data_IF_900200147819
#
_entry.id   IF_900200147819
#
_cell.length_a   1.000
_cell.length_b   1.000
_cell.length_c   1.000
_cell.angle_alpha   90.00
_cell.angle_beta   90.00
_cell.angle_gamma   90.00
#
_symmetry.space_group_name_H-M   'P 1'
#
loop_
_entity.id
_entity.type
_entity.pdbx_description
1 polymer ?
#
# COMPACT_ATOMS: atom_id res chain seq x y z
N UNK A 1 70.42 -6.82 20.71
CA UNK A 1 69.41 -6.93 21.42
C UNK A 1 68.12 -6.31 20.61
N UNK A 2 67.49 -6.78 19.62
CA UNK A 2 66.24 -5.95 19.35
C UNK A 2 65.52 -5.04 20.54
N UNK A 3 65.53 -3.47 20.44
CA UNK A 3 65.13 -2.81 21.60
C UNK A 3 63.52 -2.87 22.47
N UNK A 4 62.83 -3.05 23.28
CA UNK A 4 61.59 -3.32 23.82
C UNK A 4 60.81 -2.34 22.72
N UNK A 5 61.52 -1.19 22.56
CA UNK A 5 60.14 -0.35 21.52
C UNK A 5 59.72 -0.97 20.60
N UNK A 6 60.78 -1.89 19.46
CA UNK A 6 60.26 -1.96 18.41
C UNK A 6 59.66 -3.71 18.47
N UNK A 7 59.98 -4.44 19.83
CA UNK A 7 58.72 -5.27 19.90
C UNK A 7 57.53 -5.30 20.49
N UNK A 8 57.14 -4.23 20.95
CA UNK A 8 55.79 -3.40 20.83
C UNK A 8 55.26 -2.62 20.34
N UNK A 9 56.13 -1.68 19.76
CA UNK A 9 55.58 -0.54 18.89
C UNK A 9 54.93 -1.00 17.35
N UNK A 10 55.87 -2.38 17.08
CA UNK A 10 55.48 -2.77 15.46
C UNK A 10 53.77 -3.27 15.83
N UNK A 11 53.88 -4.37 16.46
CA UNK A 11 52.61 -5.03 16.67
C UNK A 11 51.38 -3.72 16.53
N UNK A 12 51.95 -2.62 17.24
CA UNK A 12 50.85 -1.76 18.16
C UNK A 12 50.21 -0.77 16.65
N UNK A 13 51.65 -0.69 15.80
CA UNK A 13 51.10 -0.12 14.54
C UNK A 13 50.26 -0.90 13.78
N UNK A 14 50.63 -1.84 13.39
CA UNK A 14 49.79 -3.18 13.05
C UNK A 14 48.29 -3.21 13.42
N UNK A 15 47.66 -2.98 15.03
CA UNK A 15 46.69 -2.98 15.16
C UNK A 15 46.00 -2.00 15.15
N UNK A 16 46.60 -0.73 14.96
CA UNK A 16 46.17 1.10 14.57
C UNK A 16 45.88 0.72 13.25
N UNK A 17 46.65 -0.10 12.24
CA UNK A 17 46.44 0.09 10.96
C UNK A 17 45.17 -0.48 10.11
N UNK A 18 45.68 -1.73 11.30
CA UNK A 18 43.73 -2.98 10.34
C UNK A 18 42.78 -2.04 11.27
N UNK A 19 42.78 -1.48 12.36
CA UNK A 19 41.22 -0.75 12.62
C UNK A 19 41.37 0.93 12.15
N UNK A 20 42.42 1.16 11.35
CA UNK A 20 42.09 2.11 10.59
C UNK A 20 40.73 1.62 8.98
N UNK A 21 41.68 0.49 8.45
CA UNK A 21 41.56 -0.24 7.50
C UNK A 21 40.05 -0.43 7.41
N UNK A 22 39.76 -1.10 8.58
CA UNK A 22 38.59 -2.11 8.98
C UNK A 22 37.27 -0.72 9.26
N UNK A 23 37.87 0.41 9.91
CA UNK A 23 36.77 1.71 9.78
C UNK A 23 36.36 2.19 7.99
N UNK A 24 37.65 2.12 7.26
CA UNK A 24 37.25 2.49 5.61
C UNK A 24 36.31 1.07 5.17
N UNK A 25 36.68 0.37 5.44
CA UNK A 25 35.18 -0.82 5.04
C UNK A 25 34.01 -0.74 5.71
N UNK A 26 33.92 -0.70 6.90
CA UNK A 26 32.42 -0.52 7.20
C UNK A 26 32.06 0.77 6.54
N UNK A 27 32.90 2.11 6.58
CA UNK A 27 31.90 3.45 5.93
C UNK A 27 31.72 3.18 4.32
N UNK A 28 32.55 1.64 3.46
CA UNK A 28 31.75 2.03 2.36
C UNK A 28 30.57 0.82 2.21
N UNK A 29 30.33 -0.30 3.28
CA UNK A 29 29.66 -1.20 3.72
C UNK A 29 28.37 -0.35 3.83
N UNK A 30 28.16 0.76 4.83
CA UNK A 30 27.42 1.46 5.30
C UNK A 30 26.71 2.22 4.01
N UNK A 31 27.16 3.00 3.27
CA UNK A 31 27.05 3.55 2.41
C UNK A 31 25.93 2.47 0.94
N UNK A 32 27.22 1.62 0.50
CA UNK A 32 26.05 0.37 -0.09
C UNK A 32 24.77 -0.18 0.61
N UNK A 33 24.93 -0.70 2.05
CA UNK A 33 23.39 -0.30 2.85
C UNK A 33 22.94 0.43 2.43
N UNK A 34 23.28 2.02 2.43
CA UNK A 34 22.43 3.06 2.61
C UNK A 34 22.19 3.34 0.95
N UNK A 35 23.10 3.21 -0.06
CA UNK A 35 22.42 2.85 -1.39
C UNK A 35 20.95 2.09 -1.73
N UNK A 36 21.35 0.76 -1.28
CA UNK A 36 20.98 -0.19 -1.64
C UNK A 36 19.22 0.02 -0.71
N UNK A 37 19.34 0.47 0.50
CA UNK A 37 18.26 0.51 0.67
C UNK A 37 17.37 1.46 0.61
N UNK A 38 18.42 2.50 -0.13
CA UNK A 38 17.42 3.94 -0.47
C UNK A 38 16.83 3.61 -2.01
N UNK A 39 17.34 2.47 -2.75
CA UNK A 39 16.74 1.93 -3.62
C UNK A 39 15.60 1.06 -3.62
N UNK A 40 15.57 0.14 -2.63
CA UNK A 40 14.65 -0.57 -2.02
C UNK A 40 13.21 -0.21 -1.42
N UNK A 41 13.52 1.03 -0.92
CA UNK A 41 12.69 2.30 -0.22
C UNK A 41 12.11 2.79 -1.38
N UNK A 42 12.62 2.92 -2.50
CA UNK A 42 12.23 3.96 -3.64
C UNK A 42 11.51 2.79 -4.58
N UNK A 43 11.72 1.92 -4.15
CA UNK A 43 10.67 0.64 -5.28
C UNK A 43 9.29 0.51 -4.54
N UNK A 44 9.32 -0.40 -3.35
CA UNK A 44 8.86 -0.86 -2.16
C UNK A 44 7.63 0.66 -1.86
N UNK A 45 7.62 1.34 -1.40
CA UNK A 45 7.48 2.38 -0.44
C UNK A 45 6.31 3.39 -1.56
N UNK A 46 6.04 3.38 -2.23
CA UNK A 46 5.27 3.97 -3.65
C UNK A 46 4.00 2.45 -4.03
N UNK A 47 4.34 1.44 -3.77
CA UNK A 47 3.40 0.00 -3.94
C UNK A 47 2.66 -0.05 -2.44
N UNK A 48 3.08 0.40 -1.44
CA UNK A 48 2.51 0.22 -0.11
C UNK A 48 1.63 1.86 -0.11
N UNK A 49 2.33 3.01 -0.58
CA UNK A 49 1.26 3.89 -0.54
C UNK A 49 -0.01 3.65 -1.99
N UNK A 50 0.43 3.21 -3.20
CA UNK A 50 -0.62 2.98 -3.49
C UNK A 50 -2.07 1.77 -2.90
N UNK A 51 -1.57 0.86 -2.54
CA UNK A 51 -2.40 -0.04 -1.99
C UNK A 51 -3.04 0.72 -0.52
N UNK A 52 -2.29 1.53 -0.17
CA UNK A 52 -3.34 2.16 0.83
C UNK A 52 -3.83 3.24 0.36
N UNK A 53 -4.10 3.86 -0.74
CA UNK A 53 -5.16 4.49 -1.25
C UNK A 53 -5.89 4.30 -1.77
N UNK A 54 -5.70 2.42 -2.44
CA UNK A 54 -7.06 1.77 -3.00
C UNK A 54 -7.96 1.53 -1.73
N UNK A 55 -7.03 1.11 -0.38
CA UNK A 55 -8.59 0.66 0.38
C UNK A 55 -9.07 1.93 1.19
N UNK A 56 -8.25 3.20 1.07
CA UNK A 56 -9.31 4.59 1.89
C UNK A 56 -10.01 4.66 0.56
N UNK A 57 -9.76 4.35 -0.52
CA UNK A 57 -11.19 5.43 -1.19
C UNK A 57 -11.76 4.41 -1.30
N UNK A 58 -11.62 2.65 -0.63
CA UNK A 58 -13.26 1.89 -1.06
C UNK A 58 -13.67 2.16 -0.13
N UNK A 59 -13.16 2.54 1.24
CA UNK A 59 -14.13 3.25 2.33
C UNK A 59 -14.68 4.82 1.98
N UNK A 60 -14.52 5.28 1.33
CA UNK A 60 -14.90 6.55 0.75
C UNK A 60 -15.94 6.54 0.05
N UNK A 61 -15.31 5.53 -1.12
CA UNK A 61 -16.92 4.69 -1.99
C UNK A 61 -18.16 4.22 -0.97
N UNK A 62 -17.35 3.34 0.08
CA UNK A 62 -19.05 2.60 0.67
C UNK A 62 -19.47 3.50 1.82
N UNK A 63 -18.94 5.08 1.93
CA UNK A 63 -19.53 6.05 2.60
C UNK A 63 -20.72 6.94 1.84
N UNK A 64 -20.42 7.13 0.90
CA UNK A 64 -21.16 7.71 -0.39
C UNK A 64 -22.18 7.07 -0.79
N UNK A 65 -22.07 5.67 -0.91
CA UNK A 65 -23.54 4.93 -0.79
C UNK A 65 -24.26 4.98 -0.05
N UNK A 66 -23.94 4.85 1.26
CA UNK A 66 -24.76 5.14 2.89
C UNK A 66 -25.41 6.39 2.82
N UNK A 67 -24.65 7.13 2.19
CA UNK A 67 -25.13 9.00 2.14
C UNK A 67 -25.71 8.90 0.88
N UNK A 68 -25.85 8.29 -0.32
CA UNK A 68 -26.63 8.36 -1.27
C UNK A 68 -28.06 7.93 -1.13
N UNK A 69 -28.18 6.72 -0.51
CA UNK A 69 -29.21 5.99 0.39
C UNK A 69 -29.80 6.82 1.30
N UNK A 70 -29.43 7.82 1.84
CA UNK A 70 -30.54 8.64 2.47
C UNK A 70 -30.43 9.92 2.62
N UNK A 71 -29.91 10.54 1.26
CA UNK A 71 -30.23 11.92 0.53
C UNK A 71 -31.93 12.23 -0.02
N UNK A 72 -32.64 12.69 0.59
CA UNK A 72 -33.68 12.78 0.57
C UNK A 72 -34.33 13.92 -1.30
N UNK A 73 -33.07 14.57 -1.42
CA UNK A 73 -33.32 15.88 -2.22
C UNK A 73 -32.91 14.83 -3.86
N UNK A 74 -32.91 15.57 -5.27
CA UNK A 74 -32.73 15.02 -6.39
C UNK A 74 -30.68 15.51 -6.48
N UNK A 75 -30.75 17.16 -6.25
CA UNK A 75 -30.02 17.98 -5.96
C UNK A 75 -28.66 17.07 -4.90
N UNK A 76 -29.30 16.72 -3.83
CA UNK A 76 -28.01 16.15 -3.31
C UNK A 76 -27.36 15.06 -3.64
N UNK A 77 -28.42 14.12 -4.12
CA UNK A 77 -28.01 12.67 -4.76
C UNK A 77 -27.09 13.10 -5.87
N UNK A 78 -27.47 13.76 -6.95
CA UNK A 78 -26.74 14.10 -7.96
C UNK A 78 -25.27 14.56 -7.43
N UNK A 79 -25.61 14.85 -6.36
CA UNK A 79 -23.56 15.81 -6.12
C UNK A 79 -23.24 14.62 -5.20
N UNK A 80 -23.87 13.87 -4.84
CA UNK A 80 -23.60 12.30 -4.70
C UNK A 80 -22.48 11.52 -5.34
N UNK A 81 -23.58 11.25 -6.30
CA UNK A 81 -23.59 10.72 -7.64
C UNK A 81 -22.03 11.18 -8.64
N UNK A 82 -22.08 12.29 -8.29
CA UNK A 82 -20.99 13.17 -9.03
C UNK A 82 -19.35 12.55 -8.47
N UNK A 83 -19.65 12.41 -6.49
CA UNK A 83 -18.83 12.23 -5.97
C UNK A 83 -18.18 10.89 -6.28
N UNK A 84 -19.56 9.81 -6.33
CA UNK A 84 -19.05 8.57 -6.38
C UNK A 84 -18.59 8.41 -7.73
N UNK A 85 -18.68 8.72 -9.32
CA UNK A 85 -18.46 8.66 -10.04
C UNK A 85 -16.96 9.39 -10.20
N UNK A 86 -16.82 10.15 -9.45
CA UNK A 86 -15.35 10.54 -9.16
C UNK A 86 -14.18 9.76 -8.57
N UNK A 87 -14.90 8.78 -7.05
CA UNK A 87 -14.18 7.81 -6.34
C UNK A 87 -13.68 6.69 -7.46
N UNK A 88 -15.32 6.18 -7.73
CA UNK A 88 -14.52 5.27 -8.84
C UNK A 88 -13.84 5.43 -9.78
N UNK A 89 -13.73 6.44 -10.59
CA UNK A 89 -12.58 6.52 -11.72
C UNK A 89 -10.73 6.79 -11.28
N UNK A 90 -11.11 7.51 -9.63
CA UNK A 90 -10.35 7.51 -9.31
C UNK A 90 -9.44 5.96 -8.52
N UNK A 91 -10.14 4.97 -8.15
CA UNK A 91 -10.32 3.82 -7.82
C UNK A 91 -9.25 2.97 -8.74
N UNK A 92 -9.69 3.10 -10.23
CA UNK A 92 -9.44 2.66 -11.09
C UNK A 92 -7.96 2.93 -11.43
N UNK A 93 -7.42 4.75 -11.13
CA UNK A 93 -6.68 5.14 -11.48
C UNK A 93 -5.45 4.49 -10.86
N UNK A 94 -5.75 3.94 -8.97
CA UNK A 94 -5.08 3.68 -8.47
C UNK A 94 -4.43 2.21 -8.50
N UNK A 95 -5.38 1.56 -9.03
CA UNK A 95 -5.57 0.35 -9.93
C UNK A 95 -4.06 -0.39 -10.85
N UNK A 96 -4.46 1.04 -11.52
CA UNK A 96 -3.52 1.12 -13.11
C UNK A 96 -2.09 1.39 -12.72
N UNK A 97 -2.14 2.24 -11.44
CA UNK A 97 -0.92 2.74 -10.91
C UNK A 97 0.10 1.40 -10.40
N UNK A 98 -0.73 0.64 -9.43
CA UNK A 98 -0.43 -0.10 -8.92
C UNK A 98 0.07 -1.58 -9.78
N UNK A 99 -0.96 -1.82 -10.86
CA UNK A 99 0.20 -2.40 -12.12
C UNK A 99 1.07 -2.48 -12.52
N UNK A 100 1.48 -0.85 -12.50
CA UNK A 100 2.95 -0.65 -13.54
C UNK A 100 3.95 -0.81 -12.00
N UNK A 101 3.69 -0.71 -10.53
CA UNK A 101 4.58 -1.34 -9.55
C UNK A 101 4.33 -2.39 -9.11
N UNK A 102 3.76 -3.52 -9.46
CA UNK A 102 3.56 -4.20 -8.83
C UNK A 102 4.48 -5.89 -10.14
N UNK A 103 5.65 -6.27 -8.93
CA UNK A 103 5.99 -7.02 -10.02
C UNK A 103 5.68 -8.56 -9.88
N UNK A 104 5.05 -9.21 -8.85
CA UNK A 104 4.21 -10.44 -9.06
C UNK A 104 2.67 -10.32 -9.85
N UNK A 105 2.98 -10.51 -10.91
CA UNK A 105 1.43 -10.81 -11.70
C UNK A 105 0.39 -11.56 -11.27
N UNK A 106 0.28 -12.59 -10.48
CA UNK A 106 -0.04 -13.36 -10.14
C UNK A 106 -0.84 -12.54 -8.90
N UNK A 107 -0.64 -11.83 -7.94
CA UNK A 107 -0.81 -11.47 -7.13
C UNK A 107 -1.82 -9.84 -7.44
N UNK A 108 -1.12 -9.56 -8.52
CA UNK A 108 -2.12 -8.50 -9.65
C UNK A 108 -3.69 -8.94 -9.45
N UNK A 109 -3.32 -10.04 -10.45
CA UNK A 109 -4.83 -10.77 -11.16
C UNK A 109 -5.50 -10.88 -10.16
N UNK A 110 -4.65 -11.67 -8.77
CA UNK A 110 -5.78 -12.07 -7.27
C UNK A 110 -6.08 -10.82 -6.71
N UNK A 111 -5.71 -9.88 -6.76
CA UNK A 111 -6.27 -8.42 -6.33
C UNK A 111 -7.31 -7.80 -7.41
N UNK A 112 -7.26 -7.86 -8.43
CA UNK A 112 -8.37 -7.54 -9.72
C UNK A 112 -9.44 -8.52 -9.29
N UNK A 113 -9.51 -9.42 -9.35
CA UNK A 113 -10.88 -10.49 -9.02
C UNK A 113 -11.42 -10.33 -7.70
N UNK A 114 -10.58 -9.67 -6.56
CA UNK A 114 -10.96 -9.31 -5.52
C UNK A 114 -12.04 -7.58 -5.48
N UNK A 115 -11.39 -6.77 -6.98
CA UNK A 115 -11.89 -5.45 -6.78
C UNK A 115 -12.76 -5.83 -7.71
N UNK A 116 -13.19 -6.63 -8.93
CA UNK A 116 -14.48 -6.89 -10.07
C UNK A 116 -15.55 -7.53 -8.96
N UNK A 117 -15.30 -8.17 -8.12
CA UNK A 117 -16.11 -8.76 -6.87
C UNK A 117 -16.91 -7.64 -6.43
N UNK A 118 -16.22 -6.61 -5.96
CA UNK A 118 -16.68 -5.72 -4.68
C UNK A 118 -17.09 -4.92 -6.15
N UNK A 119 -16.46 -4.63 -6.97
CA UNK A 119 -17.11 -3.10 -7.86
C UNK A 119 -19.15 -3.76 -8.41
N UNK A 120 -18.85 -5.20 -8.88
CA UNK A 120 -20.24 -5.96 -8.99
C UNK A 120 -20.97 -5.83 -8.13
N UNK A 121 -20.96 -5.75 -6.77
CA UNK A 121 -21.58 -5.76 -5.55
C UNK A 121 -21.88 -4.24 -5.19
N UNK A 122 -21.27 -3.43 -5.47
CA UNK A 122 -21.10 -1.58 -5.36
C UNK A 122 -22.15 -1.51 -6.46
N UNK A 123 -22.37 -1.77 -7.48
CA UNK A 123 -23.70 -1.19 -8.43
C UNK A 123 -24.25 -1.94 -8.37
N UNK A 124 -24.41 -2.99 -8.08
CA UNK A 124 -26.07 -3.90 -7.23
C UNK A 124 -26.45 -2.83 -5.95
N UNK A 125 -25.95 -2.40 -4.92
CA UNK A 125 -25.85 -1.35 -4.10
C UNK A 125 -26.23 -0.29 -3.98
N UNK A 126 -25.95 0.17 -5.55
CA UNK A 126 -26.37 1.56 -5.99
C UNK A 126 -27.30 1.45 -6.58
N UNK A 127 -28.01 0.76 -7.64
CA UNK A 127 -29.26 0.48 -8.27
C UNK A 127 -30.10 0.47 -6.72
N UNK A 128 -29.64 -0.12 -5.76
CA UNK A 128 -30.48 0.29 -4.27
C UNK A 128 -30.74 1.41 -3.67
N UNK A 129 -29.54 1.91 -3.79
CA UNK A 129 -29.41 3.25 -3.29
C UNK A 129 -30.70 4.30 -4.23
N UNK A 130 -30.26 4.13 -5.29
CA UNK A 130 -31.33 4.83 -6.00
C UNK A 130 -33.16 4.84 -5.73
N UNK A 131 -33.37 3.64 -5.35
CA UNK A 131 -34.59 3.24 -5.23
C UNK A 131 -35.53 3.11 -3.87
N UNK A 132 -34.16 4.11 -2.87
CA UNK A 132 -34.41 4.40 -1.46
C UNK A 132 -34.41 3.74 -0.50
N UNK A 133 -33.90 2.39 -0.78
CA UNK A 133 -33.89 1.06 0.10
C UNK A 133 -32.46 1.14 0.75
N UNK A 134 -32.61 2.21 1.95
CA UNK A 134 -31.83 2.51 2.78
C UNK A 134 -31.28 1.74 3.42
N UNK A 135 -32.14 0.98 3.84
CA UNK A 135 -32.19 -0.49 5.11
C UNK A 135 -31.26 -1.80 4.55
N UNK A 136 -31.86 -2.26 3.04
CA UNK A 136 -31.51 -3.02 2.41
C UNK A 136 -29.73 -2.53 2.15
N UNK A 137 -29.57 -1.22 2.02
CA UNK A 137 -27.88 -0.79 1.38
C UNK A 137 -27.23 -0.80 2.58
N UNK A 138 -27.59 -0.49 3.59
CA UNK A 138 -27.38 -0.40 5.35
C UNK A 138 -26.72 -2.15 5.02
N UNK A 139 -27.51 -2.49 5.16
CA UNK A 139 -27.04 -4.18 5.06
C UNK A 139 -26.04 -4.97 4.41
N UNK A 140 -26.29 -4.37 2.82
CA UNK A 140 -25.14 -5.04 1.78
C UNK A 140 -23.97 -4.21 2.14
N UNK A 141 -23.99 -3.10 2.49
CA UNK A 141 -22.48 -2.43 2.93
C UNK A 141 -21.80 -2.77 4.10
N UNK A 142 -22.77 -3.02 5.10
CA UNK A 142 -22.06 -3.83 6.52
C UNK A 142 -22.04 -5.00 6.59
N UNK A 143 -22.31 -5.39 5.41
CA UNK A 143 -22.38 -7.39 5.37
C UNK A 143 -21.24 -7.77 4.11
N UNK A 144 -21.79 -7.45 2.85
CA UNK A 144 -21.04 -7.87 2.04
C UNK A 144 -20.48 -7.30 1.20
N UNK A 145 -20.24 -5.88 1.13
CA UNK A 145 -19.00 -4.78 0.71
C UNK A 145 -17.77 -4.69 1.99
N UNK A 146 -18.62 -4.89 3.12
CA UNK A 146 -17.06 -4.97 4.09
C UNK A 146 -16.62 -6.10 4.21
N UNK A 147 -17.16 -7.10 4.37
CA UNK A 147 -16.77 -8.88 3.94
C UNK A 147 -15.43 -8.84 2.75
N UNK A 148 -15.81 -7.81 1.70
CA UNK A 148 -15.23 -8.06 0.51
C UNK A 148 -13.92 -7.14 0.50
N UNK A 149 -13.96 -6.12 1.22
CA UNK A 149 -12.99 -4.88 1.76
C UNK A 149 -12.02 -5.39 2.42
N UNK A 150 -12.68 -6.63 3.93
CA UNK A 150 -11.68 -7.08 4.57
C UNK A 150 -11.01 -8.29 3.87
N UNK A 151 -11.48 -8.92 3.07
CA UNK A 151 -10.74 -9.37 2.06
C UNK A 151 -9.42 -8.99 1.61
N UNK A 152 -9.83 -7.80 0.67
CA UNK A 152 -8.69 -6.82 -0.27
C UNK A 152 -7.87 -6.27 0.71
N UNK A 153 -8.27 -5.68 2.11
CA UNK A 153 -7.28 -5.18 2.83
C UNK A 153 -6.50 -6.47 3.74
N UNK A 154 -7.08 -7.50 3.94
CA UNK A 154 -5.76 -8.52 4.19
C UNK A 154 -4.92 -9.13 3.49
N UNK A 155 -5.57 -8.85 1.87
CA UNK A 155 -4.49 -9.74 0.83
C UNK A 155 -3.49 -8.37 0.97
N UNK A 156 -3.82 -6.85 0.79
CA UNK A 156 -3.38 -5.76 0.63
C UNK A 156 -2.03 -5.98 2.01
N UNK A 157 -2.30 -6.44 3.31
CA UNK A 157 -1.23 -6.40 4.09
C UNK A 157 -0.24 -7.44 4.10
N UNK A 158 -0.93 -8.72 3.49
CA UNK A 158 0.17 -9.76 3.21
C UNK A 158 1.33 -8.83 2.03
N UNK A 159 0.53 -8.26 0.85
CA UNK A 159 1.37 -7.73 -0.34
C UNK A 159 2.55 -6.70 0.47
N UNK A 160 1.66 -5.72 1.16
CA UNK A 160 2.53 -4.97 2.18
C UNK A 160 3.82 -5.82 2.82
N UNK A 161 3.42 -7.18 3.47
CA UNK A 161 4.59 -7.98 4.32
C UNK A 161 5.75 -8.27 3.52
N UNK A 162 5.25 -8.82 2.48
CA UNK A 162 6.05 -9.25 1.51
C UNK A 162 6.81 -8.17 0.40
N UNK A 163 6.29 -7.03 0.56
CA UNK A 163 7.33 -5.61 0.34
C UNK A 163 8.35 -5.29 1.44
N UNK A 164 8.03 -5.76 3.15
CA UNK A 164 8.94 -5.70 4.41
C UNK A 164 10.29 -6.60 4.12
N UNK A 165 9.67 -7.91 3.87
CA UNK A 165 10.98 -8.44 3.94
C UNK A 165 12.15 -8.86 2.39
#
# INVERSE_FOLDING_TARGET
MRSLKTKVIVPLLFIALVGICSSFLGLISLKQLGAAGNEIAARRVPVIITLDAISSNIQQMQQLLLTHSVMDTKEDKQRVEEQMSVSAATLRAYLDAFRELADDEAAYQEMMGIYDTYMQNYNDTFSLSAMNNTREVTAKVNGILRDIFNQLHDKIEVMIGEEQT
#
